data_IF_255761747452
#
_entry.id   IF_255761747452
#
_cell.length_a   1.000
_cell.length_b   1.000
_cell.length_c   1.000
_cell.angle_alpha   90.00
_cell.angle_beta   90.00
_cell.angle_gamma   90.00
#
_symmetry.space_group_name_H-M   'P 1'
#
loop_
_entity.id
_entity.type
_entity.pdbx_description
1 polymer ?
#
# COMPACT_ATOMS: atom_id res chain seq x y z
N UNK A 1 -37.86 37.34 35.69
CA UNK A 1 -37.20 38.44 34.59
C UNK A 1 -36.39 37.87 33.65
N UNK A 2 -36.80 37.65 32.46
CA UNK A 2 -36.47 37.08 31.55
C UNK A 2 -35.58 37.86 30.32
N UNK A 3 -34.24 37.72 30.05
CA UNK A 3 -33.69 38.38 29.23
C UNK A 3 -33.44 37.34 27.73
N UNK A 4 -33.44 37.87 26.96
CA UNK A 4 -33.43 37.53 25.43
C UNK A 4 -32.65 38.67 24.82
N UNK A 5 -31.64 37.71 24.20
CA UNK A 5 -30.35 38.50 23.81
C UNK A 5 -31.07 38.42 22.25
N UNK A 6 -30.71 39.32 21.49
CA UNK A 6 -31.23 39.21 20.19
C UNK A 6 -29.68 39.09 19.06
N UNK A 7 -29.76 38.10 18.62
CA UNK A 7 -28.28 37.85 17.42
C UNK A 7 -29.33 38.59 16.20
N UNK A 8 -28.12 39.42 16.12
CA UNK A 8 -28.32 40.56 14.60
C UNK A 8 -27.35 39.87 13.67
N UNK A 9 -28.36 39.29 12.91
CA UNK A 9 -27.31 39.03 11.52
C UNK A 9 -27.51 40.27 10.47
N UNK A 10 -26.19 41.04 10.31
CA UNK A 10 -26.00 42.08 9.57
C UNK A 10 -25.61 41.24 8.24
N UNK A 11 -26.31 41.78 7.07
CA UNK A 11 -26.24 41.25 6.09
C UNK A 11 -25.34 42.14 5.11
N UNK A 12 -24.33 41.90 4.87
CA UNK A 12 -23.21 43.15 4.09
C UNK A 12 -23.70 42.54 2.88
N UNK A 13 -24.27 43.81 1.80
CA UNK A 13 -24.49 43.77 0.06
C UNK A 13 -22.90 44.27 -0.21
N UNK A 14 -22.17 43.03 -1.56
CA UNK A 14 -20.82 43.92 -1.97
C UNK A 14 -21.58 44.68 -2.96
N UNK A 15 -20.61 45.67 -3.44
CA UNK A 15 -20.90 46.45 -4.51
C UNK A 15 -20.41 46.20 -5.34
N UNK A 16 -20.25 46.11 -7.08
CA UNK A 16 -19.34 45.79 -7.72
C UNK A 16 -18.08 46.80 -7.60
N UNK A 17 -16.64 46.53 -7.75
CA UNK A 17 -16.41 47.26 -8.89
C UNK A 17 -15.02 46.56 -9.98
N UNK A 18 -14.53 46.89 -10.69
CA UNK A 18 -13.32 46.60 -11.68
C UNK A 18 -12.23 46.67 -10.30
N UNK A 19 -11.04 45.82 -10.95
CA UNK A 19 -9.74 46.18 -10.85
C UNK A 19 -9.10 44.34 -10.68
N UNK A 20 -9.03 44.37 -12.17
CA UNK A 20 -8.43 42.94 -12.02
C UNK A 20 -6.83 43.00 -11.72
N UNK A 21 -6.70 42.79 -10.91
CA UNK A 21 -5.48 42.55 -10.21
C UNK A 21 -4.98 40.95 -9.89
N UNK A 22 -4.47 40.43 -10.64
CA UNK A 22 -4.23 38.99 -10.89
C UNK A 22 -2.99 38.61 -9.59
N UNK A 23 -3.39 38.88 -8.59
CA UNK A 23 -2.47 38.57 -7.24
C UNK A 23 -2.34 36.97 -6.83
N UNK A 24 -1.18 36.01 -7.19
CA UNK A 24 -1.42 34.94 -7.50
C UNK A 24 -1.94 34.73 -5.89
N UNK A 25 -2.67 34.43 -5.39
CA UNK A 25 -3.11 33.98 -4.17
C UNK A 25 -1.72 32.82 -4.19
N UNK A 26 -1.29 32.75 -3.61
CA UNK A 26 -0.23 31.42 -3.30
C UNK A 26 -0.96 31.23 -1.61
N UNK A 27 -2.42 30.67 -2.07
CA UNK A 27 -3.05 29.82 -0.64
C UNK A 27 -1.52 29.10 0.13
N UNK A 28 -0.71 29.45 1.01
CA UNK A 28 -0.14 28.58 1.70
C UNK A 28 -1.02 27.83 2.32
N UNK A 29 -1.15 26.15 2.34
CA UNK A 29 -2.22 25.45 2.93
C UNK A 29 -1.86 25.49 4.11
N UNK A 30 -2.55 26.34 5.29
CA UNK A 30 -1.99 26.92 5.84
C UNK A 30 -2.39 25.21 7.22
N UNK A 31 -3.07 24.17 6.79
CA UNK A 31 -3.66 23.66 8.09
C UNK A 31 -3.39 21.74 6.85
N UNK A 32 -2.29 21.27 6.02
CA UNK A 32 -2.34 19.95 6.27
C UNK A 32 -1.35 19.56 7.21
N UNK A 33 -2.43 19.27 8.16
CA UNK A 33 -1.65 18.26 9.27
C UNK A 33 -2.07 17.02 9.47
N UNK A 34 -2.28 16.13 8.26
CA UNK A 34 -2.39 15.07 8.45
C UNK A 34 -1.89 14.33 6.93
N UNK A 35 -1.64 13.14 6.80
CA UNK A 35 -1.08 12.76 5.50
C UNK A 35 -2.16 12.35 4.70
N UNK A 36 -3.20 12.38 5.13
CA UNK A 36 -4.52 11.53 4.09
C UNK A 36 -4.91 13.21 3.03
N UNK A 37 -4.47 14.25 3.77
CA UNK A 37 -4.91 15.61 3.25
C UNK A 37 -3.79 15.96 2.34
N UNK A 38 -2.69 15.54 2.89
CA UNK A 38 -1.13 16.13 2.26
C UNK A 38 -1.44 15.07 1.11
N UNK A 39 -2.01 13.80 0.70
CA UNK A 39 -1.72 13.26 -0.42
C UNK A 39 -2.75 13.11 -1.01
N UNK A 40 -4.34 14.13 -0.66
CA UNK A 40 -5.17 14.59 -1.55
C UNK A 40 -4.83 15.93 -2.30
N UNK A 41 -4.22 16.57 -1.56
CA UNK A 41 -3.77 17.62 -2.16
C UNK A 41 -2.25 17.42 -2.97
N UNK A 42 -1.57 16.97 -2.38
CA UNK A 42 -0.39 16.02 -3.66
C UNK A 42 -1.31 15.62 -5.07
N UNK A 43 -2.23 15.15 -4.59
CA UNK A 43 -2.97 14.39 -6.06
C UNK A 43 -3.63 15.60 -7.11
N UNK A 44 -4.35 16.11 -6.40
CA UNK A 44 -5.03 17.54 -7.11
C UNK A 44 -3.39 18.53 -7.42
N UNK A 45 -2.53 18.93 -7.17
CA UNK A 45 -1.06 19.57 -8.22
C UNK A 45 -0.68 18.52 -8.80
N UNK A 46 -0.72 17.45 -8.67
CA UNK A 46 0.02 16.69 -9.45
C UNK A 46 -0.93 16.18 -10.95
N UNK A 47 -2.57 16.62 -11.06
CA UNK A 47 -3.49 16.94 -11.90
C UNK A 47 -3.14 17.49 -12.92
N UNK A 48 -2.55 18.70 -13.01
CA UNK A 48 -1.85 19.95 -13.39
C UNK A 48 -0.54 19.19 -14.57
N UNK A 49 0.44 18.66 -13.63
CA UNK A 49 1.60 17.71 -14.43
C UNK A 49 0.70 16.92 -15.89
N UNK A 50 -0.36 15.94 -14.98
CA UNK A 50 -0.57 15.09 -16.19
C UNK A 50 -1.57 15.28 -17.47
N UNK A 51 -1.95 16.24 -17.11
CA UNK A 51 -2.83 17.30 -18.33
C UNK A 51 -1.77 17.97 -18.96
N UNK A 52 -0.36 18.66 -18.76
CA UNK A 52 0.46 19.00 -19.57
C UNK A 52 1.23 17.65 -20.29
N UNK A 53 1.38 16.20 -19.89
CA UNK A 53 1.54 15.61 -20.26
C UNK A 53 0.15 14.85 -21.68
N UNK A 54 -1.22 15.53 -21.51
CA UNK A 54 -2.05 14.85 -22.64
C UNK A 54 -2.61 14.43 -21.99
N UNK A 55 -2.52 13.61 -20.55
CA UNK A 55 -3.52 12.89 -20.13
C UNK A 55 -4.44 13.44 -18.73
N UNK A 56 -5.55 12.47 -18.45
CA UNK A 56 -6.52 12.94 -17.41
C UNK A 56 -6.43 12.09 -16.31
N UNK A 57 -6.47 12.17 -15.20
CA UNK A 57 -6.41 11.77 -13.91
C UNK A 57 -7.99 11.79 -13.56
N UNK A 58 -8.52 10.73 -13.51
CA UNK A 58 -9.84 10.45 -12.59
C UNK A 58 -10.03 11.42 -11.46
N UNK A 59 -11.08 12.29 -11.34
CA UNK A 59 -11.58 13.24 -10.61
C UNK A 59 -11.81 12.46 -9.12
N UNK A 60 -12.11 11.12 -8.94
CA UNK A 60 -13.05 10.07 -7.95
C UNK A 60 -11.97 9.25 -7.15
N UNK A 61 -10.13 9.52 -7.64
CA UNK A 61 -9.36 8.71 -6.84
C UNK A 61 -9.31 8.99 -5.68
N UNK A 62 -9.27 7.92 -4.67
CA UNK A 62 -9.35 8.06 -3.52
C UNK A 62 -7.59 7.48 -2.90
N UNK A 63 -6.77 8.50 -2.40
CA UNK A 63 -5.62 7.95 -2.07
C UNK A 63 -5.64 8.03 -0.43
N UNK A 64 -4.26 7.04 -0.15
CA UNK A 64 -4.75 6.85 1.44
C UNK A 64 -3.11 6.22 1.63
N UNK A 65 -2.57 6.35 2.93
CA UNK A 65 -1.52 5.80 3.23
C UNK A 65 -2.10 4.28 4.34
N UNK A 66 -1.74 3.30 3.47
CA UNK A 66 -1.89 1.90 4.17
C UNK A 66 -1.05 0.71 3.45
N UNK A 67 -1.48 -0.71 4.27
CA UNK A 67 -0.52 -1.45 3.71
C UNK A 67 -1.60 -1.88 2.74
N UNK A 68 -0.58 -2.57 1.59
CA UNK A 68 -1.66 -2.76 0.21
C UNK A 68 -2.26 -4.19 0.63
N UNK A 69 -3.54 -4.46 -0.14
CA UNK A 69 -4.02 -5.76 0.28
C UNK A 69 -3.08 -6.96 -0.15
N UNK A 70 -3.46 -8.05 0.79
CA UNK A 70 -1.71 -8.80 0.35
C UNK A 70 -0.28 -8.74 0.84
N UNK A 71 -0.64 -7.62 1.93
CA UNK A 71 0.71 -7.03 2.44
C UNK A 71 1.27 -8.49 3.29
N UNK A 72 2.48 -9.02 3.17
CA UNK A 72 3.67 -9.71 3.91
C UNK A 72 4.67 -8.52 5.04
N UNK A 73 4.77 -8.25 5.97
CA UNK A 73 5.53 -7.78 6.73
C UNK A 73 6.74 -8.50 6.73
N UNK A 74 7.99 -8.00 5.91
CA UNK A 74 9.45 -8.84 5.94
C UNK A 74 9.23 -9.73 4.43
N UNK A 75 8.51 -9.29 3.66
CA UNK A 75 8.55 -10.00 2.19
C UNK A 75 9.93 -8.78 1.65
N UNK A 76 10.78 -9.70 0.64
CA UNK A 76 11.87 -8.89 0.05
C UNK A 76 11.69 -8.01 -0.91
N UNK A 77 10.21 -8.30 -1.46
CA UNK A 77 9.49 -7.48 -2.09
C UNK A 77 8.10 -7.14 -1.97
N UNK A 78 8.01 -5.75 -1.63
CA UNK A 78 6.93 -4.88 -0.69
C UNK A 78 6.85 -3.71 -1.67
N UNK A 79 5.33 -3.83 -2.15
CA UNK A 79 5.12 -2.56 -2.97
C UNK A 79 5.12 -1.28 -2.08
N UNK A 80 5.65 -0.17 -2.34
CA UNK A 80 5.79 1.45 -2.22
C UNK A 80 5.06 2.26 -2.16
N UNK A 81 4.05 1.17 -3.33
CA UNK A 81 2.04 2.44 -3.42
C UNK A 81 1.91 0.61 -4.18
N UNK A 82 0.33 0.99 -4.38
CA UNK A 82 -0.46 0.56 -5.38
C UNK A 82 -1.61 1.09 -5.53
N UNK A 83 -1.75 0.76 -6.80
CA UNK A 83 -3.31 0.86 -7.29
C UNK A 83 -4.53 -0.01 -7.54
N UNK A 84 -5.24 0.35 -7.29
CA UNK A 84 -7.06 -0.68 -6.91
C UNK A 84 -7.75 -0.19 -8.24
N UNK A 85 -8.26 -1.54 -9.16
CA UNK A 85 -8.99 -0.57 -10.07
C UNK A 85 -10.65 -0.78 -9.58
N UNK A 86 -11.07 0.27 -10.66
CA UNK A 86 -12.67 0.29 -9.88
C UNK A 86 -13.61 -1.23 -9.39
N UNK A 87 -13.41 -2.10 -10.18
CA UNK A 87 -13.56 -2.95 -9.72
C UNK A 87 -13.71 -3.90 -8.27
N UNK A 88 -12.46 -3.29 -7.25
CA UNK A 88 -11.84 -3.99 -6.27
C UNK A 88 -12.95 -2.84 -5.34
N UNK A 89 -13.35 -1.85 -5.26
CA UNK A 89 -13.80 -0.89 -4.57
C UNK A 89 -15.66 -1.12 -4.77
N UNK A 90 -16.25 -1.01 -3.97
CA UNK A 90 -17.35 -1.04 -3.55
C UNK A 90 -18.20 0.25 -4.04
N UNK A 91 -17.48 1.12 -4.16
CA UNK A 91 -17.68 2.72 -4.74
C UNK A 91 -17.39 3.05 -6.04
N UNK A 92 -16.94 1.87 -6.52
CA UNK A 92 -16.88 1.82 -8.13
C UNK A 92 -15.22 3.29 -8.37
N UNK A 93 -14.83 3.05 -7.53
CA UNK A 93 -13.46 4.29 -7.62
C UNK A 93 -12.12 3.53 -7.54
N UNK A 94 -11.26 4.37 -8.00
CA UNK A 94 -9.52 3.73 -7.85
C UNK A 94 -9.28 4.36 -6.38
N UNK A 95 -9.01 2.91 -5.71
CA UNK A 95 -7.97 3.38 -4.48
C UNK A 95 -6.65 3.22 -4.61
N UNK A 96 -5.96 4.43 -4.30
CA UNK A 96 -4.45 4.43 -4.35
C UNK A 96 -4.00 4.20 -2.83
N UNK A 97 -3.17 3.39 -2.23
CA UNK A 97 -2.29 3.30 -0.99
C UNK A 97 -0.64 3.35 -1.06
N UNK A 98 -0.79 4.10 -0.17
CA UNK A 98 0.73 4.58 -0.37
C UNK A 98 1.21 4.21 0.91
N UNK A 99 2.57 2.91 0.88
CA UNK A 99 2.86 2.07 1.99
C UNK A 99 3.27 2.80 3.49
N UNK A 100 3.34 3.17 4.44
CA UNK A 100 3.40 3.13 5.86
C UNK A 100 5.02 3.15 5.77
N UNK A 101 5.43 2.53 4.97
CA UNK A 101 7.21 2.38 5.36
C UNK A 101 7.69 3.42 4.49
N UNK A 102 7.33 4.43 3.88
CA UNK A 102 7.69 5.57 3.43
C UNK A 102 7.07 7.06 3.90
N UNK A 103 8.34 7.52 4.22
CA UNK A 103 8.27 8.78 4.86
C UNK A 103 9.53 10.40 4.41
N UNK A 104 10.00 9.65 3.37
CA UNK A 104 10.50 10.61 2.40
C UNK A 104 9.38 11.67 0.93
N UNK A 105 9.58 12.51 1.48
CA UNK A 105 7.98 13.28 0.54
C UNK A 105 8.27 13.57 -0.99
N UNK A 106 9.41 13.20 -1.37
CA UNK A 106 10.00 13.12 -3.16
C UNK A 106 9.31 12.15 -3.37
N UNK A 107 10.44 10.94 -2.06
CA UNK A 107 9.54 9.75 -2.79
C UNK A 107 8.20 9.53 -2.86
N UNK A 108 7.64 9.95 -1.59
CA UNK A 108 6.11 9.30 -1.59
C UNK A 108 5.34 10.61 -3.28
N UNK A 109 5.65 11.26 -3.56
CA UNK A 109 5.04 12.13 -4.96
C UNK A 109 5.39 11.34 -6.18
N UNK A 110 6.67 10.49 -5.86
CA UNK A 110 7.12 9.65 -7.44
C UNK A 110 6.29 8.11 -7.30
N UNK A 111 6.40 8.09 -6.27
CA UNK A 111 5.52 7.04 -6.28
C UNK A 111 3.48 7.50 -6.78
N UNK A 112 3.75 8.35 -6.19
CA UNK A 112 2.24 8.76 -6.31
C UNK A 112 1.53 8.77 -7.69
N UNK A 113 2.58 9.54 -8.43
CA UNK A 113 2.72 9.55 -9.96
C UNK A 113 2.86 8.36 -10.76
N UNK A 114 3.38 7.45 -10.22
CA UNK A 114 3.11 5.83 -11.01
C UNK A 114 2.29 5.53 -10.80
N UNK A 115 1.48 5.63 -9.69
CA UNK A 115 -0.14 4.55 -8.88
C UNK A 115 -1.14 5.91 -9.46
N UNK A 116 -0.86 6.77 -10.17
CA UNK A 116 -1.75 7.86 -10.67
C UNK A 116 -1.68 6.98 -12.32
N UNK A 117 -0.96 6.71 -12.88
CA UNK A 117 -0.82 6.37 -14.28
C UNK A 117 -1.69 5.73 -14.42
N UNK A 118 -1.63 3.79 -13.07
CA UNK A 118 -2.79 3.03 -13.10
C UNK A 118 -3.78 3.54 -12.70
N UNK A 119 -4.43 4.93 -12.16
CA UNK A 119 -5.91 5.02 -12.16
C UNK A 119 -6.32 5.49 -13.51
N UNK A 120 -5.18 5.98 -14.42
CA UNK A 120 -5.69 6.22 -15.59
C UNK A 120 -6.55 5.35 -17.03
N UNK A 121 -5.78 4.65 -16.68
CA UNK A 121 -6.86 3.44 -17.13
C UNK A 121 -7.30 1.88 -16.60
N UNK A 122 -7.51 2.23 -15.58
CA UNK A 122 -8.24 1.51 -14.87
C UNK A 122 -7.49 0.47 -14.38
N UNK A 123 -6.08 0.77 -14.01
CA UNK A 123 -4.82 -0.89 -14.28
C UNK A 123 -4.74 -1.79 -14.93
N UNK A 124 -5.61 -1.64 -16.42
CA UNK A 124 -5.72 -2.77 -17.57
C UNK A 124 -4.43 -2.51 -18.09
N UNK A 125 -3.75 -1.89 -17.92
CA UNK A 125 -2.62 -1.93 -18.81
C UNK A 125 -1.25 -2.87 -18.05
N UNK A 126 -1.51 -2.52 -16.83
CA UNK A 126 -0.75 -2.89 -15.79
C UNK A 126 0.79 -2.02 -16.02
N UNK A 127 2.04 -2.74 -16.51
CA UNK A 127 3.22 -2.13 -16.54
C UNK A 127 3.44 -2.10 -18.24
N UNK A 128 2.74 -2.77 -18.54
CA UNK A 128 2.66 -2.73 -20.38
C UNK A 128 3.07 -1.12 -21.20
N UNK A 129 2.65 -1.35 -22.69
CA UNK A 129 3.17 -0.12 -23.48
C UNK A 129 2.46 0.72 -23.35
N UNK A 130 0.71 0.85 -22.62
CA UNK A 130 0.38 2.00 -22.62
C UNK A 130 0.78 2.77 -21.46
N UNK A 131 0.45 2.10 -20.39
CA UNK A 131 1.42 2.81 -18.73
C UNK A 131 2.78 3.28 -19.06
N UNK A 132 3.90 2.35 -19.75
CA UNK A 132 5.23 3.13 -20.35
C UNK A 132 5.24 4.39 -21.13
N UNK A 133 4.13 4.41 -22.14
CA UNK A 133 3.45 5.80 -22.93
C UNK A 133 3.39 7.16 -22.35
N UNK A 134 2.97 6.81 -20.77
CA UNK A 134 2.39 7.88 -20.11
C UNK A 134 3.81 8.27 -19.02
N UNK A 135 4.32 7.26 -18.25
CA UNK A 135 5.04 7.32 -17.76
C UNK A 135 6.12 8.20 -18.02
N UNK A 136 6.64 7.95 -19.01
CA UNK A 136 8.01 8.81 -19.99
C UNK A 136 7.55 10.16 -20.65
N UNK A 137 6.11 10.04 -20.49
CA UNK A 137 5.67 11.33 -21.24
C UNK A 137 5.36 12.63 -20.09
N UNK A 138 5.29 11.91 -19.08
CA UNK A 138 5.43 12.71 -17.14
C UNK A 138 6.08 12.95 -16.66
N UNK A 139 7.74 12.34 -17.57
CA UNK A 139 9.15 11.78 -17.07
C UNK A 139 9.45 10.98 -16.02
N UNK A 140 9.01 9.84 -15.67
CA UNK A 140 9.22 8.78 -14.84
C UNK A 140 10.27 8.07 -16.31
N UNK A 141 11.28 7.35 -15.26
CA UNK A 141 12.44 6.43 -16.14
C UNK A 141 12.72 5.18 -15.30
N UNK A 142 13.39 4.25 -16.00
CA UNK A 142 13.69 3.29 -15.16
C UNK A 142 13.07 1.97 -15.29
N UNK A 143 12.91 0.89 -14.86
CA UNK A 143 12.22 -0.55 -15.18
C UNK A 143 10.71 0.15 -14.68
N UNK A 144 9.54 0.08 -15.83
CA UNK A 144 7.93 0.37 -15.42
C UNK A 144 7.59 -0.23 -14.31
N UNK A 145 8.34 -0.98 -13.47
CA UNK A 145 7.48 -1.91 -12.52
C UNK A 145 7.88 -0.93 -11.19
N UNK A 146 9.26 -0.67 -11.42
CA UNK A 146 9.95 0.29 -10.29
C UNK A 146 10.84 1.56 -10.91
N UNK A 147 9.85 2.49 -11.09
CA UNK A 147 10.37 3.66 -12.12
C UNK A 147 10.49 4.35 -10.80
N UNK A 148 11.33 5.87 -11.33
CA UNK A 148 12.19 7.01 -10.78
C UNK A 148 11.69 8.13 -11.53
N UNK A 149 12.02 9.28 -11.02
CA UNK A 149 11.53 10.55 -11.88
C UNK A 149 12.45 10.66 -12.28
N UNK A 150 12.79 11.76 -13.54
CA UNK A 150 14.02 12.35 -14.22
C UNK A 150 14.32 13.17 -13.39
N UNK A 151 15.32 14.06 -13.66
CA UNK A 151 16.09 15.32 -13.11
C UNK A 151 14.72 15.93 -13.66
N UNK A 152 14.63 16.14 -14.72
CA UNK A 152 13.25 17.48 -15.01
C UNK A 152 11.88 16.78 -14.23
N UNK A 153 11.97 15.97 -14.38
CA UNK A 153 10.26 15.86 -12.90
C UNK A 153 10.36 16.20 -11.59
N UNK A 154 11.93 15.75 -11.18
CA UNK A 154 12.01 15.81 -9.63
C UNK A 154 12.16 17.03 -9.62
N UNK A 155 12.25 18.08 -10.69
CA UNK A 155 12.65 19.19 -10.04
C UNK A 155 11.27 19.68 -10.04
N UNK A 156 10.17 19.38 -10.88
CA UNK A 156 8.64 19.93 -10.56
C UNK A 156 7.93 19.32 -9.76
N UNK A 157 8.29 18.52 -9.10
CA UNK A 157 7.96 17.21 -7.79
C UNK A 157 8.58 18.06 -6.89
N UNK A 158 9.49 19.05 -6.95
CA UNK A 158 10.43 19.80 -5.44
C UNK A 158 9.48 21.27 -5.58
N UNK A 159 8.90 21.50 -6.45
CA UNK A 159 7.80 23.00 -6.53
C UNK A 159 6.37 22.55 -6.25
N UNK A 160 6.01 20.79 -5.99
CA UNK A 160 4.74 20.77 -5.66
C UNK A 160 4.90 20.83 -4.39
N UNK A 161 6.49 20.15 -3.77
CA UNK A 161 6.76 19.95 -2.29
C UNK A 161 7.07 21.80 -1.40
N UNK A 162 7.80 22.58 -2.29
CA UNK A 162 7.50 23.67 -1.59
C UNK A 162 6.44 24.46 -1.11
N UNK A 163 4.88 24.16 -1.78
CA UNK A 163 3.58 24.72 -1.68
C UNK A 163 3.10 23.51 -0.62
N UNK A 164 3.47 22.28 -0.35
CA UNK A 164 2.53 21.06 0.44
C UNK A 164 3.40 21.29 1.77
N UNK A 165 4.21 21.54 1.54
CA UNK A 165 5.12 21.27 3.30
C UNK A 165 5.62 19.59 2.96
N UNK A 166 6.46 19.43 3.72
CA UNK A 166 6.75 17.80 4.46
C UNK A 166 6.24 17.07 4.32
N UNK A 167 5.98 15.93 4.06
CA UNK A 167 5.45 14.97 4.11
C UNK A 167 4.58 14.30 5.33
N UNK A 168 3.47 14.42 6.08
CA UNK A 168 3.59 15.07 8.02
C UNK A 168 3.52 13.35 8.22
N UNK A 169 4.26 12.24 7.79
CA UNK A 169 4.36 10.77 7.78
C UNK A 169 5.57 10.31 8.57
N UNK A 170 5.59 9.50 10.08
CA UNK A 170 6.84 8.90 9.97
C UNK A 170 7.00 7.30 9.70
N UNK A 171 7.81 7.20 8.91
CA UNK A 171 7.59 5.34 8.61
C UNK A 171 7.35 4.05 9.74
N UNK A 172 6.29 3.61 9.19
CA UNK A 172 6.36 2.16 10.22
C UNK A 172 7.61 1.26 10.03
N UNK A 173 8.04 0.60 10.84
CA UNK A 173 9.17 -0.43 10.83
C UNK A 173 8.45 -1.44 10.69
N UNK A 174 8.38 -2.47 9.81
CA UNK A 174 8.07 -3.75 10.01
C UNK A 174 8.85 -4.83 10.78
N UNK A 175 8.36 -5.09 12.07
CA UNK A 175 8.79 -5.77 12.95
C UNK A 175 8.71 -7.37 12.76
N UNK A 176 9.57 -7.89 12.06
CA UNK A 176 9.33 -9.48 11.84
C UNK A 176 9.80 -10.17 13.10
N UNK A 177 8.56 -10.87 13.15
CA UNK A 177 8.34 -11.68 14.22
C UNK A 177 9.40 -12.72 14.20
N UNK A 178 10.43 -13.19 14.62
CA UNK A 178 10.26 -14.65 14.28
C UNK A 178 9.66 -15.96 14.53
N UNK A 179 9.81 -16.57 13.87
CA UNK A 179 8.48 -17.44 13.06
C UNK A 179 9.06 -18.28 14.65
N UNK A 180 8.64 -19.00 15.72
CA UNK A 180 8.85 -19.34 16.99
C UNK A 180 8.25 -20.96 16.75
N UNK A 181 7.28 -21.31 16.10
CA UNK A 181 7.26 -22.66 15.63
C UNK A 181 7.17 -23.36 14.35
N UNK A 182 7.76 -24.11 14.71
CA UNK A 182 8.25 -24.51 13.00
C UNK A 182 8.07 -26.16 13.19
N UNK A 183 6.93 -26.62 11.86
CA UNK A 183 6.61 -28.05 11.80
C UNK A 183 8.04 -28.74 11.33
N UNK A 184 8.11 -29.83 12.50
CA UNK A 184 9.61 -30.40 12.30
C UNK A 184 9.11 -31.81 11.31
N UNK A 185 9.66 -31.94 10.97
CA UNK A 185 9.78 -33.41 10.00
C UNK A 185 10.16 -34.94 10.84
N UNK A 186 8.96 -35.37 10.53
CA UNK A 186 9.26 -36.85 11.51
C UNK A 186 9.19 -38.20 10.51
N UNK A 187 10.17 -38.85 10.18
CA UNK A 187 10.24 -40.28 9.82
C UNK A 187 9.96 -41.29 10.12
N UNK A 188 9.44 -42.41 9.98
CA UNK A 188 9.60 -43.59 10.41
C UNK A 188 10.54 -44.30 10.75
N UNK A 189 11.27 -44.86 11.91
CA UNK A 189 11.90 -45.03 12.31
C UNK A 189 12.29 -46.91 12.00
N UNK A 190 11.10 -47.15 11.19
CA UNK A 190 11.95 -48.78 10.24
C UNK A 190 12.43 -47.97 9.01
N UNK A 191 12.14 -46.52 8.52
CA UNK A 191 12.46 -46.19 7.34
C UNK A 191 11.01 -46.90 6.06
N UNK A 192 9.91 -47.04 6.50
CA UNK A 192 9.12 -47.51 5.50
C UNK A 192 8.41 -46.20 4.63
N UNK A 193 8.96 -45.00 4.55
CA UNK A 193 9.04 -44.04 3.58
C UNK A 193 8.07 -42.93 4.05
N UNK A 194 7.36 -43.53 5.26
CA UNK A 194 6.12 -42.86 5.91
C UNK A 194 6.77 -41.22 6.39
N UNK A 195 6.03 -39.61 6.10
CA UNK A 195 6.66 -38.78 6.60
C UNK A 195 5.59 -37.88 7.35
N UNK A 196 5.78 -37.47 8.06
CA UNK A 196 4.16 -36.60 9.28
C UNK A 196 5.35 -35.02 9.73
N UNK A 197 4.37 -34.10 9.65
CA UNK A 197 5.18 -32.78 10.13
C UNK A 197 4.57 -32.50 11.55
N UNK A 198 4.87 -31.93 12.70
CA UNK A 198 4.14 -31.94 13.53
C UNK A 198 4.76 -30.67 14.39
N UNK A 199 4.12 -29.92 15.15
CA UNK A 199 4.91 -28.75 15.78
C UNK A 199 5.82 -29.66 17.16
N UNK A 200 6.79 -28.95 17.09
CA UNK A 200 7.60 -29.33 18.71
C UNK A 200 6.99 -29.84 20.01
N UNK A 201 6.31 -29.28 20.43
CA UNK A 201 5.03 -29.15 21.36
C UNK A 201 4.46 -30.58 21.37
N UNK A 202 3.74 -30.57 20.09
CA UNK A 202 2.66 -32.14 19.59
C UNK A 202 3.75 -32.95 19.30
N UNK A 203 4.53 -33.23 19.00
CA UNK A 203 5.70 -34.74 18.92
C UNK A 203 6.19 -34.77 20.70
N UNK A 204 6.41 -33.85 21.33
CA UNK A 204 6.82 -34.22 22.57
C UNK A 204 6.07 -34.67 23.65
N UNK A 205 4.67 -33.93 23.45
CA UNK A 205 3.87 -34.40 24.60
C UNK A 205 2.81 -35.36 24.10
N UNK A 206 3.18 -36.07 22.52
CA UNK A 206 1.97 -36.70 22.24
C UNK A 206 2.55 -37.83 20.82
N UNK A 207 4.03 -38.82 21.69
CA UNK A 207 4.20 -39.92 21.20
C UNK A 207 3.33 -40.66 19.68
N UNK A 208 3.90 -40.26 18.15
CA UNK A 208 3.61 -40.66 17.15
C UNK A 208 3.73 -41.69 16.38
N UNK A 209 2.96 -42.78 16.71
CA UNK A 209 2.99 -43.82 15.71
C UNK A 209 2.74 -44.06 14.07
N UNK A 210 3.63 -44.80 13.66
CA UNK A 210 3.48 -45.03 12.26
C UNK A 210 2.35 -46.06 11.68
N UNK A 211 1.47 -45.14 11.02
CA UNK A 211 0.66 -46.06 10.67
C UNK A 211 0.99 -47.35 9.87
N UNK A 212 1.82 -47.12 8.68
CA UNK A 212 2.52 -48.09 7.62
C UNK A 212 3.08 -49.52 8.44
N UNK A 213 3.78 -49.09 9.74
CA UNK A 213 4.63 -50.23 10.72
C UNK A 213 3.92 -50.69 11.63
N UNK A 214 2.99 -49.54 12.45
CA UNK A 214 2.30 -50.37 13.35
C UNK A 214 1.03 -51.26 13.18
N UNK A 215 0.83 -52.08 13.94
CA UNK A 215 -0.33 -52.87 13.90
C UNK A 215 -0.14 -54.26 14.92
N UNK A 216 -1.07 -55.22 14.74
CA UNK A 216 -1.26 -56.79 14.87
C UNK A 216 -0.41 -57.71 14.10
N UNK A 217 0.45 -58.87 14.63
CA UNK A 217 1.51 -59.37 13.96
C UNK A 217 -0.35 -60.26 13.07
N UNK A 218 0.45 -61.50 12.68
CA UNK A 218 -0.08 -61.63 11.79
C UNK A 218 -1.80 -62.87 12.10
N UNK A 219 -0.77 -63.24 13.89
CA UNK A 219 -2.08 -63.90 14.78
C UNK A 219 -3.04 -63.18 15.59
N UNK A 220 -2.57 -61.78 15.78
CA UNK A 220 -3.49 -61.28 16.38
C UNK A 220 -3.04 -61.07 17.90
N UNK A 221 -1.99 -62.00 18.48
CA UNK A 221 -1.16 -61.98 19.58
C UNK A 221 -0.08 -60.88 20.13
N UNK A 222 0.31 -60.30 19.39
CA UNK A 222 0.88 -58.72 19.81
C UNK A 222 0.66 -58.12 19.02
N UNK A 223 1.04 -56.50 19.37
CA UNK A 223 1.29 -55.49 18.63
C UNK A 223 2.03 -54.96 18.20
N UNK A 224 2.82 -54.36 17.06
CA UNK A 224 3.96 -54.00 16.93
C UNK A 224 4.00 -52.48 17.17
N UNK A 225 4.54 -51.62 17.90
CA UNK A 225 4.44 -50.40 18.28
C UNK A 225 5.88 -49.36 17.74
N UNK A 226 5.76 -48.84 16.15
CA UNK A 226 6.24 -48.39 15.79
C UNK A 226 6.39 -46.77 15.17
N UNK A 227 7.29 -46.22 15.91
CA UNK A 227 7.28 -44.14 15.89
C UNK A 227 7.37 -43.55 14.82
N UNK A 228 7.41 -42.52 15.22
CA UNK A 228 7.57 -41.46 13.91
C UNK A 228 8.45 -40.87 14.69
N UNK A 229 10.08 -40.24 14.12
CA UNK A 229 11.46 -39.90 15.36
C UNK A 229 11.77 -38.74 14.10
N UNK A 230 12.05 -37.76 15.04
CA UNK A 230 12.60 -36.31 14.23
C UNK A 230 13.89 -36.68 13.24
N UNK A 231 13.83 -35.93 11.89
CA UNK A 231 14.56 -36.11 11.06
C UNK A 231 15.56 -35.35 11.09
#
# INVERSE_FOLDING_TARGET
MKNKSQNQNTVQTYSTFKGFNMEKNIMKNENINNREQWLLSATDELKALFKQAGETVPNDVKVSCGFPLGFRAGSKHQAIGVCHPRSHSESGVNEIFINPNQDDSLRVLDVLVHELIHAIDDCQSGHGAPFRKIALAVGLTGKMTATVASPELEEKLKVILEKLGEYPHAKIKAVKKKQSTRMIKHVCENDCGAIIYASRKQSEENPMMCANCSGWDEYGDDYNEVYMVEA
#
